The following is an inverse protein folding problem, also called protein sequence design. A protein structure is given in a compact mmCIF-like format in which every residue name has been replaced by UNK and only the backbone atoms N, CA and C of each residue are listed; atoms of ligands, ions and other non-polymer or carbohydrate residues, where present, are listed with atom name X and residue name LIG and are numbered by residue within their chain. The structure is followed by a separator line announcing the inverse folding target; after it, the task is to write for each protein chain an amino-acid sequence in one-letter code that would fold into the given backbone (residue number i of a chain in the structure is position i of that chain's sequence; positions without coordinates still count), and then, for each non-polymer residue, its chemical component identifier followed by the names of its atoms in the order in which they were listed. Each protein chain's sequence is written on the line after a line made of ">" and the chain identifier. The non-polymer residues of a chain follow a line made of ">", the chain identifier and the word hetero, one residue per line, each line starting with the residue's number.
data_IF_448245603619
#
_entry.id   IF_448245603619
#
_cell.length_a   1.000
_cell.length_b   1.000
_cell.length_c   1.000
_cell.angle_alpha   90.00
_cell.angle_beta   90.00
_cell.angle_gamma   90.00
#
_symmetry.space_group_name_H-M   'P 1'
#
loop_
_entity.id
_entity.type
_entity.pdbx_description
1 polymer ?
#
# COMPACT_ATOMS: atom_id res chain seq x y z
N UNK A 1 -30.90 5.59 38.59
CA UNK A 1 -29.66 4.50 38.73
C UNK A 1 -29.83 3.29 37.15
N UNK A 2 -29.05 2.72 37.43
CA UNK A 2 -28.36 1.43 36.85
C UNK A 2 -28.01 0.05 37.09
N UNK A 3 -28.57 -1.13 36.00
CA UNK A 3 -27.86 -1.96 36.91
C UNK A 3 -26.97 -2.87 35.93
N UNK A 4 -25.49 -3.56 36.63
CA UNK A 4 -24.62 -3.80 35.88
C UNK A 4 -24.71 -5.40 35.67
N UNK A 5 -24.75 -5.84 34.93
CA UNK A 5 -24.45 -7.78 34.73
C UNK A 5 -23.23 -8.45 34.13
N UNK A 6 -22.82 -9.27 34.74
CA UNK A 6 -21.26 -10.03 34.19
C UNK A 6 -21.77 -11.26 34.36
N UNK A 7 -21.78 -12.14 33.46
CA UNK A 7 -21.95 -13.23 33.77
C UNK A 7 -23.24 -13.64 35.19
N UNK A 8 -23.34 -14.22 36.07
CA UNK A 8 -23.81 -14.70 36.52
C UNK A 8 -24.62 -13.16 37.77
N UNK A 9 -23.79 -12.55 37.87
CA UNK A 9 -23.65 -11.33 38.56
C UNK A 9 -24.63 -10.05 38.25
N UNK A 10 -25.62 -9.24 39.23
CA UNK A 10 -26.32 -7.81 38.92
C UNK A 10 -25.57 -7.23 40.32
N UNK A 11 -25.53 -5.97 39.99
CA UNK A 11 -25.25 -5.19 40.80
C UNK A 11 -26.01 -3.55 40.43
N UNK A 12 -26.29 -2.90 41.13
CA UNK A 12 -27.33 -2.00 41.49
C UNK A 12 -26.03 -0.63 41.62
N UNK A 13 -25.98 0.41 40.64
CA UNK A 13 -24.58 1.11 40.21
C UNK A 13 -25.61 2.50 39.94
N UNK A 14 -24.69 3.75 40.38
CA UNK A 14 -25.34 5.20 40.30
C UNK A 14 -24.20 5.29 38.86
N UNK A 15 -24.99 6.70 38.37
CA UNK A 15 -24.67 6.91 37.01
C UNK A 15 -23.18 7.15 36.78
N UNK A 16 -22.55 7.79 37.76
CA UNK A 16 -21.23 8.26 37.69
C UNK A 16 -19.81 6.78 37.46
N UNK A 17 -20.70 5.60 37.87
CA UNK A 17 -19.53 4.61 38.09
C UNK A 17 -20.06 3.60 36.46
N UNK A 18 -21.00 4.01 35.99
CA UNK A 18 -21.48 3.49 34.98
C UNK A 18 -20.17 3.17 33.57
N UNK A 19 -19.12 4.35 33.72
CA UNK A 19 -18.10 3.92 32.59
C UNK A 19 -17.10 3.31 33.31
N UNK A 20 -16.81 3.19 34.49
CA UNK A 20 -15.83 2.42 35.36
C UNK A 20 -16.79 0.75 35.23
N UNK A 21 -18.00 0.52 35.18
CA UNK A 21 -18.50 -0.86 34.49
C UNK A 21 -18.44 -1.00 33.17
N UNK A 22 -18.35 -0.14 32.49
CA UNK A 22 -18.14 -0.32 30.64
C UNK A 22 -16.99 -1.43 30.42
N UNK A 23 -15.95 0.02 31.29
CA UNK A 23 -14.35 -1.08 30.86
C UNK A 23 -14.20 -2.55 31.68
N UNK A 24 -14.45 -2.38 32.61
CA UNK A 24 -14.72 -3.46 33.46
C UNK A 24 -15.26 -4.94 32.78
N UNK A 25 -16.31 -4.73 31.61
CA UNK A 25 -16.68 -5.22 30.82
C UNK A 25 -17.92 -6.04 31.33
N UNK A 26 -18.96 -4.97 31.65
CA UNK A 26 -20.05 -5.47 32.41
C UNK A 26 -21.25 -4.85 31.13
N UNK A 27 -21.99 -5.50 30.93
CA UNK A 27 -23.46 -5.10 30.38
C UNK A 27 -24.07 -4.10 31.29
N UNK A 28 -24.17 -2.78 30.92
CA UNK A 28 -25.11 -2.01 31.36
C UNK A 28 -26.52 -2.60 31.25
N UNK A 29 -27.17 -1.81 32.13
CA UNK A 29 -28.80 -2.02 31.64
C UNK A 29 -29.52 -0.69 32.45
N UNK A 30 -30.54 -0.26 32.08
CA UNK A 30 -31.57 1.09 32.71
C UNK A 30 -32.30 0.52 33.74
N UNK A 31 -32.92 0.58 34.48
CA UNK A 31 -34.22 0.89 35.52
C UNK A 31 -35.17 -0.48 35.24
N UNK A 32 -35.44 -0.26 33.44
CA UNK A 32 -36.52 -1.06 33.45
C UNK A 32 -35.63 -2.26 33.03
N UNK A 33 -34.40 -3.00 32.98
CA UNK A 33 -33.94 -3.82 32.68
C UNK A 33 -33.79 -3.99 31.21
N UNK A 34 -33.62 -2.91 30.06
CA UNK A 34 -33.34 -2.74 29.05
C UNK A 34 -31.49 -2.56 28.81
N UNK A 35 -31.35 -3.30 28.15
CA UNK A 35 -30.17 -2.77 28.00
C UNK A 35 -29.37 -1.95 26.89
N UNK A 36 -28.66 -0.90 27.01
CA UNK A 36 -28.00 0.11 27.04
C UNK A 36 -26.72 0.05 26.49
N UNK A 37 -26.00 -0.64 27.21
CA UNK A 37 -24.84 -0.94 26.68
C UNK A 37 -23.96 -2.67 27.04
N UNK A 38 -23.54 -3.25 25.32
CA UNK A 38 -22.64 -4.78 25.75
C UNK A 38 -21.25 -4.82 25.70
N UNK A 39 -20.69 -4.93 26.54
CA UNK A 39 -19.36 -5.16 25.81
C UNK A 39 -18.86 -6.21 24.53
N UNK A 40 -18.31 -5.67 24.09
CA UNK A 40 -17.60 -6.14 22.40
C UNK A 40 -17.04 -7.72 23.17
N UNK A 41 -17.24 -8.49 22.44
CA UNK A 41 -16.70 -10.33 22.53
C UNK A 41 -14.85 -9.71 22.22
N UNK A 42 -14.28 -10.45 23.05
CA UNK A 42 -12.73 -9.98 22.17
C UNK A 42 -12.42 -10.56 21.59
N UNK A 43 -13.17 -11.88 21.30
CA UNK A 43 -12.61 -13.16 20.29
C UNK A 43 -13.20 -12.34 19.14
N UNK A 44 -14.09 -12.17 19.23
CA UNK A 44 -14.58 -11.10 17.44
C UNK A 44 -13.29 -9.77 17.47
N UNK A 45 -13.51 -9.42 18.36
CA UNK A 45 -12.15 -8.23 17.78
C UNK A 45 -10.95 -9.12 16.97
N UNK A 46 -10.40 -10.24 18.05
CA UNK A 46 -8.98 -11.23 17.72
C UNK A 46 -9.65 -11.71 16.43
N UNK A 47 -10.60 -12.01 16.17
CA UNK A 47 -10.82 -12.90 14.39
C UNK A 47 -11.08 -11.77 13.37
N UNK A 48 -11.70 -10.72 13.55
CA UNK A 48 -12.05 -9.66 12.81
C UNK A 48 -10.15 -9.18 12.40
N UNK A 49 -9.38 -8.53 13.24
CA UNK A 49 -8.12 -8.17 13.36
C UNK A 49 -7.62 -9.51 12.74
N UNK A 50 -7.55 -10.55 12.79
CA UNK A 50 -6.82 -11.85 11.65
C UNK A 50 -7.13 -11.46 10.81
N UNK A 51 -8.39 -11.22 10.27
CA UNK A 51 -9.12 -11.81 8.82
C UNK A 51 -8.52 -10.44 7.92
N UNK A 52 -8.35 -9.02 8.76
CA UNK A 52 -7.80 -7.73 8.38
C UNK A 52 -6.28 -7.86 7.63
N UNK A 53 -5.59 -8.68 8.79
CA UNK A 53 -4.56 -8.71 8.95
C UNK A 53 -3.96 -9.59 7.19
N UNK A 54 -4.61 -10.74 7.56
CA UNK A 54 -4.70 -11.45 6.11
C UNK A 54 -4.71 -11.28 5.06
N UNK A 55 -5.79 -10.27 4.80
CA UNK A 55 -6.10 -9.83 3.65
C UNK A 55 -5.16 -8.64 3.22
N UNK A 56 -4.64 -7.84 4.31
CA UNK A 56 -3.48 -6.76 4.05
C UNK A 56 -1.91 -7.71 3.32
N UNK A 57 -2.04 -8.67 3.93
CA UNK A 57 -0.53 -9.70 3.94
C UNK A 57 -0.72 -9.99 2.55
N UNK A 58 -1.90 -10.35 1.91
CA UNK A 58 -2.30 -11.05 0.41
C UNK A 58 -2.27 -9.79 -0.51
N UNK A 59 -2.88 -8.58 -0.09
CA UNK A 59 -2.46 -7.32 -0.52
C UNK A 59 -1.34 -6.85 -0.78
N UNK A 60 -0.35 -7.28 -0.23
CA UNK A 60 1.11 -6.76 -0.16
C UNK A 60 1.84 -7.42 -0.99
N UNK A 61 1.52 -9.25 -1.02
CA UNK A 61 2.37 -9.94 -1.67
C UNK A 61 2.21 -9.80 -3.54
N UNK A 62 0.86 -9.79 -3.36
CA UNK A 62 0.44 -9.28 -4.69
C UNK A 62 1.24 -8.07 -5.53
N UNK A 63 1.46 -6.78 -4.72
CA UNK A 63 1.64 -5.55 -4.84
C UNK A 63 3.34 -5.71 -5.01
N UNK A 64 3.76 -6.31 -4.43
CA UNK A 64 5.60 -7.30 -4.23
C UNK A 64 5.73 -7.68 -6.11
N UNK A 65 4.80 -8.46 -6.04
CA UNK A 65 4.78 -9.70 -7.40
C UNK A 65 4.71 -8.67 -8.75
N UNK A 66 2.98 -7.84 -8.46
CA UNK A 66 3.62 -6.26 -9.83
C UNK A 66 4.46 -5.66 -9.71
N UNK A 67 5.33 -5.43 -8.80
CA UNK A 67 6.75 -4.16 -9.03
C UNK A 67 7.75 -4.74 -9.53
N UNK A 68 7.54 -6.38 -9.37
CA UNK A 68 8.80 -7.42 -9.83
C UNK A 68 8.51 -6.92 -11.54
N UNK A 69 7.31 -7.60 -11.70
CA UNK A 69 6.84 -7.62 -13.44
C UNK A 69 7.04 -6.19 -14.18
N UNK A 70 6.77 -5.09 -13.33
CA UNK A 70 7.01 -3.78 -13.73
C UNK A 70 8.24 -3.36 -13.57
N UNK A 71 9.10 -3.92 -13.23
CA UNK A 71 10.84 -3.58 -12.61
C UNK A 71 11.95 -4.35 -14.35
N UNK A 72 10.70 -5.69 -14.31
CA UNK A 72 11.62 -6.28 -15.85
C UNK A 72 11.22 -5.86 -16.94
N UNK A 73 10.33 -5.59 -17.29
CA UNK A 73 9.34 -4.79 -18.33
C UNK A 73 10.30 -3.72 -18.57
N UNK A 74 10.36 -2.73 -17.07
CA UNK A 74 10.96 -1.32 -17.16
C UNK A 74 12.73 -1.42 -17.86
N UNK A 75 13.36 -2.65 -17.49
CA UNK A 75 14.30 -3.00 -17.65
C UNK A 75 14.40 -3.60 -19.10
N UNK A 76 13.89 -4.30 -20.03
CA UNK A 76 13.46 -4.56 -21.09
C UNK A 76 13.64 -3.75 -22.05
N UNK A 77 12.40 -2.77 -22.17
CA UNK A 77 12.39 -1.87 -22.67
C UNK A 77 13.65 -0.61 -22.69
N UNK A 78 14.24 -0.68 -21.72
CA UNK A 78 15.42 0.74 -21.34
C UNK A 78 16.68 -0.27 -22.34
N UNK A 79 16.68 -1.44 -22.27
CA UNK A 79 17.37 -2.14 -23.05
C UNK A 79 17.40 -2.11 -24.60
N UNK A 80 15.69 -2.32 -24.65
CA UNK A 80 15.50 -2.01 -26.25
C UNK A 80 15.83 -0.44 -26.85
N UNK A 81 15.45 0.38 -26.16
CA UNK A 81 15.93 1.86 -26.48
C UNK A 81 17.40 1.93 -26.66
N UNK A 82 17.97 1.86 -25.68
CA UNK A 82 19.28 1.40 -25.89
C UNK A 82 20.29 0.90 -27.33
N UNK A 83 19.77 -0.19 -27.47
CA UNK A 83 19.55 -1.01 -28.96
C UNK A 83 19.41 0.03 -29.77
N UNK A 84 18.08 0.26 -29.62
CA UNK A 84 18.07 1.60 -30.89
C UNK A 84 18.50 2.75 -31.11
N UNK A 85 18.85 3.22 -30.26
CA UNK A 85 20.13 4.16 -30.06
C UNK A 85 21.14 3.75 -30.63
N UNK A 86 21.36 2.90 -30.60
CA UNK A 86 23.17 2.10 -31.12
C UNK A 86 22.77 1.78 -32.35
N UNK A 87 22.06 1.78 -32.76
CA UNK A 87 21.43 1.39 -34.38
C UNK A 87 21.33 2.47 -35.35
N UNK A 88 20.58 3.43 -34.86
CA UNK A 88 20.48 4.68 -35.25
C UNK A 88 21.30 5.54 -35.29
N UNK A 89 22.84 5.39 -34.58
CA UNK A 89 24.18 5.93 -34.83
C UNK A 89 24.97 5.65 -35.81
N UNK A 90 24.26 4.56 -36.72
CA UNK A 90 25.23 4.00 -37.93
C UNK A 90 24.96 4.96 -39.13
N UNK A 91 24.71 6.10 -39.21
CA UNK A 91 25.32 6.70 -40.57
C UNK A 91 25.92 6.21 -41.11
N UNK A 92 25.38 5.37 -42.15
CA UNK A 92 25.85 4.40 -43.70
C UNK A 92 27.18 5.63 -44.18
N UNK A 93 28.69 5.50 -43.53
CA UNK A 93 29.67 6.05 -44.12
C UNK A 93 29.60 6.44 -45.48
N UNK A 94 29.36 7.35 -46.21
CA UNK A 94 29.14 7.41 -47.48
C UNK A 94 30.85 6.90 -48.17
N UNK A 95 31.05 6.67 -49.41
CA UNK A 95 32.30 6.13 -49.92
C UNK A 95 33.33 7.27 -49.67
N UNK A 96 34.37 7.39 -49.23
CA UNK A 96 35.31 8.16 -49.53
C UNK A 96 36.01 8.49 -50.99
N UNK A 97 35.61 9.28 -51.75
CA UNK A 97 35.72 9.64 -53.00
C UNK A 97 36.92 10.57 -53.09
N UNK A 98 38.10 10.07 -52.61
CA UNK A 98 39.34 10.81 -52.50
C UNK A 98 40.12 10.72 -54.10
N UNK A 99 39.71 11.27 -54.99
CA UNK A 99 41.10 11.26 -56.07
C UNK A 99 40.73 13.31 -56.94
N UNK A 100 41.50 14.19 -56.60
CA UNK A 100 42.70 14.52 -57.03
C UNK A 100 42.59 16.29 -56.90
N UNK A 101 43.98 16.37 -56.40
CA UNK A 101 44.20 17.54 -56.29
C UNK A 101 44.82 18.75 -57.19
N UNK A 102 44.88 20.21 -56.93
CA UNK A 102 45.37 21.04 -57.13
C UNK A 102 44.89 22.42 -57.17
N UNK A 103 45.83 23.11 -55.67
CA UNK A 103 46.41 24.09 -55.89
C UNK A 103 45.87 25.33 -56.71
N UNK A 104 46.74 26.46 -55.67
CA UNK A 104 46.82 27.90 -56.02
C UNK A 104 45.21 28.74 -55.83
N UNK A 105 44.99 30.05 -54.75
CA UNK A 105 45.62 31.27 -54.25
C UNK A 105 45.27 32.19 -53.01
N UNK A 106 45.87 32.62 -52.94
CA UNK A 106 45.12 33.21 -51.71
C UNK A 106 44.15 34.20 -51.93
N UNK A 107 43.37 35.10 -51.28
CA UNK A 107 43.37 36.64 -50.98
C UNK A 107 42.28 37.18 -50.29
N UNK A 108 42.76 37.28 -48.61
CA UNK A 108 41.64 38.21 -47.95
C UNK A 108 41.21 39.72 -48.68
N UNK A 109 39.83 40.10 -48.15
CA UNK A 109 39.96 41.69 -47.67
C UNK A 109 38.17 41.24 -47.18
#
# INVERSE_FOLDING_TARGET
>A
MYKARKKNRVLQIANEKVDEYKQMGYTILDESDKIIWEPEDPKRQVTELKEKLEKATMYAEDANKKIAELQKENEDLKAAIQAQATMGSVVPDAPASGKKATKKTDQEA
#
